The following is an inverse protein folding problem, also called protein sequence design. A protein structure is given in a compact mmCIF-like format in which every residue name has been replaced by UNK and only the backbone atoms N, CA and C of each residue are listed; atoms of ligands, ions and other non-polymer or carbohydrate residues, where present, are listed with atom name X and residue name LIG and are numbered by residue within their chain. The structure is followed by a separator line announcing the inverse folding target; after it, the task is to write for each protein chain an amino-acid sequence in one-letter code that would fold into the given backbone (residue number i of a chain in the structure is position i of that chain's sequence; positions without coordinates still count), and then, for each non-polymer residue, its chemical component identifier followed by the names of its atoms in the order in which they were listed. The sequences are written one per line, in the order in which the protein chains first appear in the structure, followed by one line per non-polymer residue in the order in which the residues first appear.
data_IF_027137607702
#
_entry.id   IF_027137607702
#
_cell.length_a   1.000
_cell.length_b   1.000
_cell.length_c   1.000
_cell.angle_alpha   90.00
_cell.angle_beta   90.00
_cell.angle_gamma   90.00
#
_symmetry.space_group_name_H-M   'P 1'
#
loop_
_entity.id
_entity.type
_entity.pdbx_description
1 polymer ?
#
# COMPACT_ATOMS: atom_id res chain seq x y z
N UNK A 1 30.04 -5.91 15.06
CA UNK A 1 28.97 -4.28 13.97
C UNK A 1 27.52 -4.13 14.67
N UNK A 2 27.58 -3.54 15.90
CA UNK A 2 25.90 -2.88 16.39
C UNK A 2 25.18 -2.27 15.50
N UNK A 3 24.00 -2.98 15.26
CA UNK A 3 23.30 -1.98 14.54
C UNK A 3 22.51 -1.50 16.05
N UNK A 4 22.55 -0.11 15.56
CA UNK A 4 22.04 0.74 16.56
C UNK A 4 20.62 0.68 16.46
N UNK A 5 19.76 -0.35 17.30
CA UNK A 5 18.22 -0.11 17.51
C UNK A 5 18.15 1.96 17.86
N UNK A 6 17.64 2.44 16.43
CA UNK A 6 16.92 3.30 16.48
C UNK A 6 15.16 3.17 16.82
N UNK A 7 15.30 2.47 17.88
CA UNK A 7 13.95 2.25 18.35
C UNK A 7 12.72 3.84 18.08
N UNK A 8 11.48 3.49 17.84
CA UNK A 8 10.85 4.64 17.35
C UNK A 8 10.54 5.81 17.95
N UNK A 9 11.72 7.08 17.18
CA UNK A 9 11.01 8.33 17.79
C UNK A 9 9.65 8.76 17.27
N UNK A 10 9.28 9.19 18.06
CA UNK A 10 7.37 9.36 17.59
C UNK A 10 8.26 10.78 16.65
N UNK A 11 7.83 10.53 14.97
CA UNK A 11 7.68 10.99 13.90
C UNK A 11 6.19 12.20 14.09
N UNK A 12 7.17 13.89 13.78
CA UNK A 12 6.27 14.20 14.38
C UNK A 12 6.02 15.15 12.63
N UNK A 13 4.70 14.84 11.89
CA UNK A 13 4.25 15.47 10.95
C UNK A 13 4.10 16.86 11.23
N UNK A 14 4.82 18.18 10.73
CA UNK A 14 4.24 18.86 10.66
C UNK A 14 2.60 19.55 9.54
N UNK A 15 1.52 19.54 10.17
CA UNK A 15 0.56 19.93 8.92
C UNK A 15 0.57 21.48 8.69
N UNK A 16 -0.64 21.32 7.55
CA UNK A 16 -0.95 22.61 6.73
C UNK A 16 -1.99 23.09 7.81
N UNK A 17 -1.78 23.85 8.69
CA UNK A 17 -3.43 24.52 9.58
C UNK A 17 -4.82 24.43 8.58
N UNK A 18 -4.50 24.86 7.42
CA UNK A 18 -6.12 25.17 6.99
C UNK A 18 -6.49 23.61 5.48
N UNK A 19 -5.41 22.76 5.05
CA UNK A 19 -5.82 21.94 4.67
C UNK A 19 -5.47 20.03 5.55
N UNK A 20 -4.78 20.41 6.20
CA UNK A 20 -4.21 18.61 6.99
C UNK A 20 -2.99 18.61 6.07
N UNK A 21 -2.72 19.00 5.34
CA UNK A 21 -1.57 17.93 4.48
C UNK A 21 -0.39 18.04 5.14
N UNK A 22 0.43 17.15 5.18
CA UNK A 22 1.93 17.25 5.89
C UNK A 22 2.79 17.86 4.40
N UNK A 23 3.83 18.99 5.38
CA UNK A 23 4.66 19.33 4.55
C UNK A 23 6.17 19.70 5.19
N UNK A 24 6.34 19.19 6.30
CA UNK A 24 7.37 18.90 7.26
C UNK A 24 8.08 17.78 7.94
N UNK A 25 8.75 16.65 7.84
CA UNK A 25 8.69 16.19 9.07
C UNK A 25 9.74 16.37 9.90
N UNK A 26 9.17 16.29 11.52
CA UNK A 26 9.91 16.89 12.36
C UNK A 26 10.79 16.34 13.13
N UNK A 27 12.14 16.21 13.04
CA UNK A 27 13.07 15.24 13.64
C UNK A 27 13.89 16.27 15.22
N UNK A 28 13.98 15.69 16.30
CA UNK A 28 14.45 16.41 17.17
C UNK A 28 16.16 17.21 16.53
N UNK A 29 16.01 18.75 16.67
CA UNK A 29 16.42 19.53 16.19
C UNK A 29 16.74 19.89 14.62
N UNK A 30 15.49 19.19 13.62
CA UNK A 30 15.81 19.24 12.59
C UNK A 30 14.76 19.23 11.95
N UNK A 31 14.56 20.15 11.14
CA UNK A 31 12.60 19.91 10.50
C UNK A 31 13.32 19.61 8.53
N UNK A 32 12.64 18.58 7.89
CA UNK A 32 12.83 18.56 6.61
C UNK A 32 11.58 18.42 5.57
N UNK A 33 11.31 19.27 4.60
CA UNK A 33 10.38 19.24 3.86
C UNK A 33 9.95 17.94 3.44
N UNK A 34 8.59 17.42 3.17
CA UNK A 34 8.38 16.16 2.92
C UNK A 34 8.87 16.10 1.38
N UNK A 35 9.01 16.75 0.37
CA UNK A 35 9.41 16.66 -0.82
C UNK A 35 10.65 16.12 -0.84
N UNK A 36 12.28 16.96 -0.22
CA UNK A 36 13.09 16.19 0.55
C UNK A 36 13.06 14.78 1.01
N UNK A 37 11.87 14.48 1.77
CA UNK A 37 12.11 13.29 2.59
C UNK A 37 11.31 12.14 1.95
N UNK A 38 10.96 12.76 0.64
CA UNK A 38 10.53 11.65 -0.26
C UNK A 38 11.65 11.40 -1.44
N UNK A 39 12.73 12.08 -1.28
CA UNK A 39 13.77 12.10 -2.47
C UNK A 39 14.38 10.53 -1.78
N UNK A 40 15.30 9.72 -3.12
CA UNK A 40 15.79 8.61 -3.22
C UNK A 40 17.25 9.03 -1.74
N UNK A 41 17.62 9.69 -2.31
CA UNK A 41 18.65 10.36 -1.79
C UNK A 41 18.73 10.37 -0.41
N UNK A 42 17.17 11.04 0.17
CA UNK A 42 17.23 10.98 1.81
C UNK A 42 16.65 9.47 2.55
N UNK A 43 15.84 8.90 1.98
CA UNK A 43 15.13 7.44 2.27
C UNK A 43 16.37 6.70 2.29
N UNK A 44 17.16 6.56 1.13
CA UNK A 44 18.12 5.29 1.14
C UNK A 44 19.81 5.98 1.72
N UNK A 45 19.41 6.97 2.37
CA UNK A 45 20.73 7.69 2.85
C UNK A 45 21.36 6.43 3.38
N UNK A 46 22.74 6.08 3.11
CA UNK A 46 23.78 4.90 3.63
C UNK A 46 22.86 3.55 3.85
N UNK A 47 22.04 3.12 3.51
CA UNK A 47 20.88 1.82 3.27
C UNK A 47 20.81 2.00 1.50
N UNK A 48 20.83 0.62 1.09
CA UNK A 48 20.91 0.14 -0.30
C UNK A 48 19.29 -0.33 -0.29
N UNK A 49 18.76 -0.01 -0.45
CA UNK A 49 16.92 -0.97 -0.75
C UNK A 49 17.19 -2.55 -1.86
N UNK A 50 16.34 -3.26 -1.41
CA UNK A 50 16.49 -5.01 -2.84
C UNK A 50 15.26 -3.77 -3.61
N UNK A 51 16.00 -3.83 -5.01
CA UNK A 51 15.33 -4.02 -6.23
C UNK A 51 14.02 -5.07 -6.67
N UNK A 52 12.85 -4.89 -6.39
CA UNK A 52 11.83 -6.07 -6.22
C UNK A 52 11.49 -5.67 -7.88
N UNK A 53 11.11 -4.82 -8.48
CA UNK A 53 11.21 -5.22 -9.76
C UNK A 53 11.51 -3.62 -10.57
N UNK A 54 10.66 -3.51 -11.75
CA UNK A 54 10.49 -1.90 -12.54
C UNK A 54 9.39 -2.30 -13.26
N UNK A 55 7.77 -1.33 -12.89
CA UNK A 55 7.00 -1.03 -13.40
C UNK A 55 6.53 0.12 -13.84
N UNK A 56 6.24 0.56 -15.58
CA UNK A 56 5.64 1.35 -16.00
C UNK A 56 6.82 2.72 -15.87
N UNK A 57 8.58 1.94 -16.21
CA UNK A 57 9.37 2.95 -15.85
C UNK A 57 9.61 3.30 -14.49
N UNK A 58 8.93 2.70 -13.65
CA UNK A 58 9.64 2.76 -12.26
C UNK A 58 10.47 2.05 -11.59
N UNK A 59 11.06 2.01 -10.55
CA UNK A 59 12.03 1.31 -9.56
C UNK A 59 10.41 0.54 -8.67
N UNK A 60 10.62 -0.48 -8.11
CA UNK A 60 10.08 -0.91 -7.11
C UNK A 60 11.22 -1.45 -6.11
N UNK A 61 10.87 -0.81 -5.00
CA UNK A 61 11.81 -0.94 -3.63
C UNK A 61 11.37 -1.68 -3.02
N UNK A 62 11.38 -3.46 -2.66
CA UNK A 62 11.02 -3.86 -1.71
C UNK A 62 11.65 -3.61 -0.11
N UNK A 63 10.82 -3.19 0.69
CA UNK A 63 10.80 -2.55 2.41
C UNK A 63 10.44 -3.98 3.42
N UNK A 64 11.28 -4.70 3.99
CA UNK A 64 10.82 -5.58 4.86
C UNK A 64 10.70 -4.92 6.19
N UNK A 65 9.70 -5.23 7.02
CA UNK A 65 9.45 -4.34 8.34
C UNK A 65 10.31 -5.72 9.13
N UNK A 66 11.28 -4.45 10.11
CA UNK A 66 11.14 -3.31 10.33
C UNK A 66 11.84 -2.16 9.58
N UNK A 67 11.53 -1.53 9.28
CA UNK A 67 12.05 -0.84 8.00
C UNK A 67 12.74 0.67 8.95
N UNK A 68 13.43 1.04 7.88
CA UNK A 68 14.39 2.59 9.03
C UNK A 68 13.88 3.93 9.15
N UNK A 69 14.06 4.47 10.36
CA UNK A 69 13.57 5.79 10.56
C UNK A 69 13.51 6.62 9.56
N UNK A 70 13.89 6.96 8.62
CA UNK A 70 13.88 7.63 7.47
C UNK A 70 12.42 7.13 6.53
N UNK A 71 12.73 5.86 6.26
CA UNK A 71 11.53 5.44 5.26
C UNK A 71 10.46 5.06 6.38
N UNK A 72 10.18 4.89 7.45
CA UNK A 72 8.90 5.09 8.58
C UNK A 72 8.31 6.29 8.62
N UNK A 73 9.52 7.35 8.08
CA UNK A 73 8.77 8.93 8.18
C UNK A 73 8.25 8.80 6.91
N UNK A 74 9.10 8.26 5.78
CA UNK A 74 8.26 8.80 4.29
C UNK A 74 7.05 8.16 4.64
N UNK A 75 6.71 6.53 4.42
CA UNK A 75 6.11 6.15 4.33
C UNK A 75 4.52 6.79 5.64
N UNK A 76 5.09 7.17 6.57
CA UNK A 76 3.69 7.95 7.43
C UNK A 76 3.28 9.12 7.04
N UNK A 77 4.43 9.30 6.36
CA UNK A 77 4.36 11.03 5.67
C UNK A 77 2.80 10.57 4.36
N UNK A 78 3.13 10.03 3.67
CA UNK A 78 2.43 9.28 2.37
C UNK A 78 1.19 8.95 2.80
N UNK A 79 1.16 8.25 3.94
CA UNK A 79 -0.07 7.22 4.54
C UNK A 79 -0.89 8.65 4.99
N UNK A 80 -0.40 9.62 5.32
CA UNK A 80 -1.22 10.64 6.24
C UNK A 80 -1.54 11.76 4.85
N UNK A 81 -0.79 11.57 3.33
CA UNK A 81 -1.31 12.00 2.27
C UNK A 81 -2.43 11.60 1.91
N UNK A 82 -3.17 10.37 2.05
CA UNK A 82 -3.49 9.31 1.51
C UNK A 82 -4.95 9.34 2.56
N UNK A 83 -4.65 9.44 3.76
CA UNK A 83 -5.91 9.56 4.52
C UNK A 83 -6.19 10.83 4.40
N UNK A 84 -5.95 11.91 4.27
CA UNK A 84 -6.61 13.12 4.32
C UNK A 84 -7.18 13.34 2.63
N UNK A 85 -6.49 12.62 1.67
CA UNK A 85 -7.79 12.38 0.54
C UNK A 85 -8.68 11.97 0.33
N UNK A 86 -8.53 10.52 0.91
CA UNK A 86 -9.37 9.75 0.92
C UNK A 86 -10.33 9.81 2.04
N UNK A 87 -10.39 10.64 3.06
CA UNK A 87 -11.10 10.36 4.20
C UNK A 87 -10.89 8.42 4.85
N UNK A 88 -10.24 8.09 4.27
CA UNK A 88 -10.36 6.57 5.10
C UNK A 88 -9.36 6.49 6.08
N UNK A 89 -9.01 6.04 7.31
CA UNK A 89 -8.10 5.75 8.07
C UNK A 89 -7.67 4.32 8.08
N UNK A 90 -6.27 4.00 7.33
CA UNK A 90 -5.89 3.16 7.40
C UNK A 90 -4.30 2.90 8.19
N UNK A 91 -4.38 2.01 9.43
CA UNK A 91 -3.70 2.05 10.55
C UNK A 91 -2.08 1.51 9.46
N UNK A 92 -1.47 2.71 9.02
CA UNK A 92 -0.03 1.78 9.27
C UNK A 92 0.89 1.27 10.25
N UNK A 93 1.23 0.06 10.20
CA UNK A 93 1.85 -1.05 11.19
C UNK A 93 3.49 -0.91 10.47
N UNK A 94 4.48 -0.40 11.33
CA UNK A 94 5.40 -0.06 10.55
C UNK A 94 6.45 -1.81 10.94
N UNK A 95 5.32 -2.78 12.16
CA UNK A 95 6.64 -3.93 12.40
C UNK A 95 5.92 -4.92 11.71
N UNK A 96 4.50 -4.70 10.97
CA UNK A 96 4.11 -5.84 10.56
C UNK A 96 3.77 -5.52 8.91
N UNK A 97 3.46 -4.39 8.73
CA UNK A 97 3.12 -4.00 7.02
C UNK A 97 4.37 -4.00 5.73
N UNK A 98 4.11 -4.65 4.75
CA UNK A 98 5.18 -4.86 4.36
C UNK A 98 4.95 -3.60 3.05
N UNK A 99 6.02 -2.94 2.76
CA UNK A 99 5.73 -1.95 1.41
C UNK A 99 6.69 -2.33 0.37
N UNK A 100 6.15 -1.64 -1.33
CA UNK A 100 7.02 -1.44 -2.28
C UNK A 100 6.92 0.06 -2.22
N UNK A 101 8.17 0.44 -2.16
CA UNK A 101 7.59 2.24 -2.61
C UNK A 101 8.28 2.05 -4.35
N UNK A 102 7.56 3.19 -4.63
CA UNK A 102 7.09 3.39 -6.38
C UNK A 102 8.22 4.77 -6.18
N UNK A 103 9.48 4.38 -7.43
CA UNK A 103 10.17 5.89 -8.15
C UNK A 103 10.18 5.94 -8.88
N UNK A 104 10.59 7.43 -9.29
CA UNK A 104 10.75 7.72 -10.97
C UNK A 104 12.66 7.42 -10.84
N UNK A 105 13.25 7.16 -9.67
CA UNK A 105 15.02 7.04 -9.97
C UNK A 105 15.45 8.69 -9.28
N UNK A 106 14.37 9.64 -8.99
CA UNK A 106 15.03 10.61 -7.95
C UNK A 106 13.70 10.74 -7.11
N UNK A 107 12.64 9.89 -6.81
CA UNK A 107 11.93 10.86 -6.34
C UNK A 107 10.53 9.37 -5.76
N UNK A 108 10.38 9.25 -4.75
CA UNK A 108 9.53 8.17 -4.20
C UNK A 108 8.28 9.08 -4.46
N UNK A 109 7.28 8.57 -5.02
CA UNK A 109 6.13 9.29 -6.00
C UNK A 109 4.88 8.06 -5.55
N UNK A 110 5.12 7.17 -4.33
CA UNK A 110 3.81 6.06 -4.22
C UNK A 110 4.40 4.75 -3.59
N UNK A 111 3.69 4.22 -2.99
CA UNK A 111 3.65 3.00 -2.57
C UNK A 111 2.68 1.78 -2.74
N UNK A 112 3.09 0.69 -2.91
CA UNK A 112 2.35 -0.41 -2.46
C UNK A 112 2.20 -1.45 -0.98
N UNK A 113 1.36 -1.04 -0.44
CA UNK A 113 0.97 -1.88 1.18
C UNK A 113 0.25 -2.97 0.97
N UNK A 114 0.89 -3.98 1.65
CA UNK A 114 -0.30 -5.57 2.29
C UNK A 114 0.79 -6.09 3.45
N UNK A 115 -0.52 -6.51 3.95
CA UNK A 115 -0.50 -7.38 5.59
C UNK A 115 -0.76 -8.76 5.28
N UNK A 116 0.25 -9.85 6.07
CA UNK A 116 -0.40 -11.36 5.98
C UNK A 116 -1.36 -11.09 7.12
N UNK A 117 -2.73 -11.52 6.89
CA UNK A 117 -4.16 -11.84 7.58
C UNK A 117 -4.58 -13.22 6.85
N UNK A 118 -4.83 -13.84 7.98
CA UNK A 118 -5.25 -15.43 7.91
C UNK A 118 -4.47 -16.33 7.06
N UNK A 119 -3.00 -15.79 6.91
CA UNK A 119 -1.77 -16.60 6.20
C UNK A 119 -2.03 -16.06 4.58
N UNK A 120 -2.88 -15.34 4.23
CA UNK A 120 -3.18 -14.43 2.72
C UNK A 120 -2.24 -13.15 2.98
N UNK A 121 -1.86 -12.88 2.05
CA UNK A 121 -1.39 -11.29 1.29
C UNK A 121 -2.76 -10.25 1.22
N UNK A 122 -2.73 -9.50 2.00
CA UNK A 122 -3.91 -8.75 1.85
C UNK A 122 -3.32 -7.63 1.26
N UNK A 123 -4.00 -7.05 0.14
CA UNK A 123 -3.50 -5.53 -0.36
C UNK A 123 -4.32 -4.83 0.47
N UNK A 124 -3.66 -3.61 1.70
CA UNK A 124 -4.08 -2.67 1.81
C UNK A 124 -4.29 -1.45 1.15
N UNK A 125 -3.01 -0.89 0.91
CA UNK A 125 -3.12 0.29 0.38
C UNK A 125 -2.12 0.57 -1.01
N UNK A 126 -2.73 1.66 -2.35
CA UNK A 126 -1.95 1.67 -3.35
C UNK A 126 -2.02 3.20 -3.40
N UNK A 127 -0.92 3.65 -3.60
CA UNK A 127 -0.98 5.50 -3.59
C UNK A 127 -0.25 5.93 -4.47
N UNK A 128 -0.14 7.06 -5.08
CA UNK A 128 0.19 7.65 -6.01
C UNK A 128 0.33 9.13 -5.78
N UNK A 129 1.14 10.00 -5.69
CA UNK A 129 1.38 11.05 -5.10
C UNK A 129 0.54 11.97 -6.97
N UNK A 130 -0.25 12.59 -6.24
CA UNK A 130 -1.58 13.86 -7.05
C UNK A 130 -0.47 14.44 -8.28
N UNK A 131 0.64 14.59 -8.03
CA UNK A 131 1.33 15.33 -8.97
C UNK A 131 2.31 14.35 -10.21
N UNK A 132 2.23 13.17 -9.73
CA UNK A 132 2.40 11.57 -10.21
C UNK A 132 1.28 11.08 -10.96
N UNK A 133 0.11 11.39 -10.70
CA UNK A 133 -0.90 10.49 -11.44
C UNK A 133 -1.28 10.75 -13.35
N UNK A 134 -2.51 9.91 -13.50
CA UNK A 134 -2.98 9.93 -14.70
C UNK A 134 -1.73 9.52 -15.80
N UNK A 135 -0.71 9.04 -15.61
CA UNK A 135 0.02 8.31 -16.04
C UNK A 135 0.15 6.75 -16.04
N UNK A 136 -0.86 5.83 -15.47
CA UNK A 136 -1.13 4.29 -15.66
C UNK A 136 -0.61 3.74 -14.58
N UNK A 137 0.54 4.65 -13.58
CA UNK A 137 0.79 4.08 -12.51
C UNK A 137 0.49 3.17 -11.90
N UNK A 138 -0.91 3.72 -10.92
CA UNK A 138 -1.56 3.31 -9.75
C UNK A 138 -2.41 1.81 -10.68
N UNK A 139 -2.67 1.42 -11.68
CA UNK A 139 -3.15 0.41 -12.35
C UNK A 139 -2.07 -0.75 -12.33
N UNK A 140 -0.91 -0.10 -13.06
CA UNK A 140 0.06 -0.83 -13.50
C UNK A 140 0.88 -1.48 -12.36
N UNK A 141 0.94 -0.89 -11.35
CA UNK A 141 1.48 -0.86 -9.97
C UNK A 141 0.51 -2.48 -8.97
N UNK A 142 -0.80 -2.16 -9.50
CA UNK A 142 -1.69 -3.05 -8.75
C UNK A 142 -1.85 -4.25 -9.39
N UNK A 143 -1.44 -4.24 -10.87
CA UNK A 143 -1.59 -5.58 -11.45
C UNK A 143 0.15 -5.99 -11.56
N UNK A 144 0.94 -5.24 -11.22
CA UNK A 144 2.69 -5.73 -11.26
C UNK A 144 2.34 -6.98 -9.38
N UNK A 145 1.70 -6.11 -9.07
CA UNK A 145 2.07 -6.79 -7.06
C UNK A 145 0.89 -8.08 -7.52
N UNK A 146 -0.46 -8.53 -7.89
CA UNK A 146 -1.00 -9.38 -8.16
C UNK A 146 0.08 -10.26 -8.98
N UNK A 147 0.48 -10.00 -9.89
CA UNK A 147 1.19 -11.32 -11.25
C UNK A 147 2.44 -11.55 -9.87
N UNK A 148 2.77 -10.67 -9.23
CA UNK A 148 4.39 -11.31 -8.33
C UNK A 148 4.19 -12.08 -6.79
N UNK A 149 3.08 -11.30 -6.62
CA UNK A 149 2.90 -11.32 -4.94
C UNK A 149 0.87 -11.84 -4.86
N UNK A 150 0.76 -12.04 -5.65
CA UNK A 150 -0.88 -12.46 -5.70
C UNK A 150 -0.82 -14.02 -5.75
N UNK A 151 -1.61 -15.09 -5.04
CA UNK A 151 -2.03 -16.33 -5.11
C UNK A 151 -3.07 -16.37 -6.47
N UNK A 152 -3.35 -17.51 -6.16
CA UNK A 152 -5.02 -17.81 -7.19
C UNK A 152 -5.62 -17.15 -6.63
N UNK A 153 -5.89 -16.38 -5.78
CA UNK A 153 -7.13 -15.51 -4.78
C UNK A 153 -6.40 -14.53 -3.98
N UNK A 154 -6.51 -13.45 -4.63
CA UNK A 154 -6.26 -12.28 -4.27
C UNK A 154 -7.05 -11.34 -2.87
N UNK A 155 -6.51 -10.82 -1.86
CA UNK A 155 -7.43 -10.49 -1.04
C UNK A 155 -7.12 -8.58 -0.90
N UNK A 156 -8.13 -8.41 -0.60
CA UNK A 156 -7.75 -6.50 -0.18
C UNK A 156 -8.91 -6.06 0.82
N UNK A 157 -8.12 -5.01 1.49
CA UNK A 157 -8.89 -4.79 2.67
C UNK A 157 -10.00 -3.68 1.43
N UNK A 158 -10.67 -3.01 2.62
CA UNK A 158 -12.23 -2.07 1.88
C UNK A 158 -11.98 -0.95 1.17
N UNK A 159 -12.32 -0.96 -0.19
CA UNK A 159 -11.85 -0.33 -1.76
C UNK A 159 -12.86 0.83 -1.29
N UNK A 160 -11.98 2.05 -1.49
CA UNK A 160 -12.79 2.99 -2.14
C UNK A 160 -13.69 2.82 -3.32
N UNK A 161 -14.30 4.13 -4.11
CA UNK A 161 -15.04 3.97 -5.47
C UNK A 161 -13.94 3.91 -6.62
N UNK A 162 -13.02 4.31 -6.49
CA UNK A 162 -11.69 4.71 -7.05
C UNK A 162 -10.85 3.45 -7.07
N UNK A 163 -10.46 2.72 -6.09
CA UNK A 163 -9.49 1.21 -6.48
C UNK A 163 -11.13 0.01 -6.75
N UNK A 164 -11.99 0.16 -6.45
CA UNK A 164 -13.19 -0.53 -7.31
C UNK A 164 -13.65 -0.44 -8.66
N UNK A 165 -13.34 0.73 -9.16
CA UNK A 165 -13.51 1.00 -10.63
C UNK A 165 -11.93 0.51 -11.37
N UNK A 166 -11.13 1.10 -10.33
CA UNK A 166 -9.71 0.57 -11.43
C UNK A 166 -9.60 -1.07 -11.49
N UNK A 167 -10.23 -1.54 -10.33
CA UNK A 167 -10.31 -3.04 -10.28
C UNK A 167 -11.63 -3.56 -11.37
N UNK A 168 -12.56 -3.37 -11.32
CA UNK A 168 -13.25 -3.26 -12.51
C UNK A 168 -12.73 -3.50 -14.00
N UNK A 169 -12.40 -2.12 -14.38
CA UNK A 169 -11.34 -2.08 -15.21
C UNK A 169 -10.37 -3.03 -15.47
N UNK A 170 -10.36 -3.97 -14.53
CA UNK A 170 -8.72 -4.81 -14.66
C UNK A 170 -9.64 -5.97 -15.07
N UNK A 171 -11.09 -6.62 -15.04
CA UNK A 171 -11.92 -7.78 -15.06
C UNK A 171 -11.72 -8.22 -13.74
N UNK A 172 -11.16 -7.93 -13.12
CA UNK A 172 -10.99 -8.47 -11.40
C UNK A 172 -12.24 -9.18 -10.23
N UNK A 173 -13.69 -8.58 -11.01
CA UNK A 173 -14.62 -8.59 -10.00
C UNK A 173 -15.88 -9.60 -11.09
N UNK A 174 -15.42 -10.54 -11.98
CA UNK A 174 -16.55 -11.11 -13.06
C UNK A 174 -16.40 -12.33 -12.57
N UNK A 175 -17.62 -13.16 -12.21
CA UNK A 175 -17.74 -14.15 -12.26
C UNK A 175 -17.51 -14.98 -13.81
N UNK A 176 -16.93 -15.91 -14.10
CA UNK A 176 -16.67 -16.34 -14.87
C UNK A 176 -15.13 -16.72 -15.64
N UNK A 177 -14.26 -17.66 -15.53
CA UNK A 177 -13.36 -17.93 -16.64
C UNK A 177 -11.76 -16.85 -16.52
N UNK A 178 -11.79 -16.48 -15.34
CA UNK A 178 -10.51 -15.48 -15.09
C UNK A 178 -10.09 -16.33 -14.17
N UNK A 179 -8.24 -16.44 -14.02
CA UNK A 179 -7.79 -17.42 -12.72
C UNK A 179 -7.70 -16.70 -11.51
N UNK A 180 -8.02 -15.38 -11.46
CA UNK A 180 -7.96 -14.24 -9.98
C UNK A 180 -9.10 -13.64 -9.48
N UNK A 181 -9.64 -13.70 -8.77
CA UNK A 181 -10.76 -13.12 -8.18
C UNK A 181 -10.58 -12.59 -6.91
N UNK A 182 -10.58 -11.40 -6.50
CA UNK A 182 -10.66 -10.13 -5.65
C UNK A 182 -11.67 -10.24 -4.39
N UNK A 183 -11.12 -10.71 -3.31
CA UNK A 183 -12.17 -11.33 -2.22
C UNK A 183 -11.88 -9.62 -1.62
N UNK A 184 -12.72 -8.92 -1.04
CA UNK A 184 -13.10 -7.51 -0.55
C UNK A 184 -12.96 -7.91 1.16
N UNK A 185 -12.49 -7.63 1.93
CA UNK A 185 -12.63 -7.82 3.16
C UNK A 185 -13.55 -6.34 3.85
N UNK A 186 -14.64 -6.52 4.24
CA UNK A 186 -15.43 -5.60 4.67
C UNK A 186 -14.60 -5.18 6.29
N UNK A 187 -14.03 -4.65 6.74
CA UNK A 187 -14.04 -4.35 8.21
C UNK A 187 -15.28 -4.20 8.90
N UNK A 188 -15.65 -4.92 9.57
CA UNK A 188 -16.41 -4.98 10.95
C UNK A 188 -15.94 -6.55 11.63
N UNK A 189 -15.26 -6.17 12.39
CA UNK A 189 -14.95 -7.22 13.51
C UNK A 189 -16.11 -8.08 14.10
N UNK A 190 -15.99 -9.82 14.06
CA UNK A 190 -15.78 -10.00 13.56
C UNK A 190 -16.67 -11.49 13.04
N UNK A 191 -16.94 -11.73 11.66
CA UNK A 191 -17.22 -12.74 11.07
C UNK A 191 -16.86 -12.91 9.72
N UNK A 192 -15.65 -12.87 9.44
CA UNK A 192 -15.34 -13.85 8.09
C UNK A 192 -16.16 -14.75 7.37
N UNK A 193 -16.98 -14.80 6.02
CA UNK A 193 -16.80 -15.89 5.37
C UNK A 193 -16.00 -16.40 4.75
N UNK A 194 -15.36 -17.25 4.85
CA UNK A 194 -14.53 -17.98 3.34
C UNK A 194 -15.44 -18.86 2.59
N UNK A 195 -14.86 -18.93 1.33
CA UNK A 195 -15.65 -19.57 0.23
C UNK A 195 -14.08 -20.19 -0.62
N UNK A 196 -13.69 -21.60 -0.22
CA UNK A 196 -13.10 -22.05 -1.40
C UNK A 196 -13.89 -22.65 -2.23
N UNK A 197 -12.74 -22.21 -3.73
CA UNK A 197 -13.39 -22.99 -4.70
C UNK A 197 -13.70 -24.28 -5.01
N UNK A 198 -13.76 -24.98 -3.86
CA UNK A 198 -14.48 -26.48 -4.07
C UNK A 198 -15.62 -26.47 -3.35
N UNK A 199 -16.29 -25.50 -2.69
CA UNK A 199 -17.49 -25.86 -2.04
C UNK A 199 -18.41 -25.02 -3.10
N UNK A 200 -18.56 -24.40 -4.30
CA UNK A 200 -19.50 -24.40 -5.02
C UNK A 200 -19.46 -25.67 -5.94
N UNK A 201 -18.86 -26.72 -6.39
CA UNK A 201 -19.04 -27.81 -7.36
C UNK A 201 -20.18 -28.58 -6.38
N UNK A 202 -20.67 -28.19 -5.29
CA UNK A 202 -21.62 -28.85 -4.65
C UNK A 202 -22.71 -28.62 -4.47
N UNK A 203 -23.22 -27.11 -4.60
CA UNK A 203 -25.16 -26.57 -4.53
C UNK A 203 -25.29 -25.95 -5.49
N UNK A 204 -26.27 -27.28 -6.79
CA UNK A 204 -26.95 -25.89 -7.77
C UNK A 204 -28.07 -25.84 -6.61
N UNK A 205 -28.36 -24.70 -7.18
CA UNK A 205 -29.67 -24.04 -6.66
C UNK A 205 -29.89 -23.73 -4.81
N UNK A 206 -29.83 -22.69 -5.03
CA UNK A 206 -30.63 -21.46 -3.87
C UNK A 206 -30.18 -19.79 -3.68
N UNK A 207 -31.29 -19.68 -3.78
CA UNK A 207 -31.53 -18.34 -3.77
C UNK A 207 -31.14 -17.64 -2.37
N UNK A 208 -30.79 -16.48 -2.38
CA UNK A 208 -30.90 -15.46 -1.80
C UNK A 208 -31.05 -14.13 -1.87
N UNK A 209 -32.00 -13.20 -1.74
CA UNK A 209 -31.89 -12.13 -1.42
C UNK A 209 -32.01 -11.75 -0.04
N UNK A 210 -31.45 -10.39 -0.07
CA UNK A 210 -31.36 -8.73 0.43
C UNK A 210 -30.35 -8.27 0.14
#
# INVERSE_FOLDING_TARGET
MSMENEGGEDVILIKCSDCGVPYYIGHPGNEISIDTALTEDWIFDRYSPEIDGTVNGLVCYYIDPPASSRINSAITAMVDEVNIETGLATDYNPDMDEFVLLSNGENIIGFISWSIRWGHKTLQQVYVRENSRNKGYGRDAIQWWFEKYGEDTVYSDQMNEISRKVFTDMGLFRDGDHETTVVEFSDFYPQGIEIDKKVYDVYPNQAFSI
#
